data_IF_208271483848
#
_entry.id   IF_208271483848
#
_cell.length_a   1.000
_cell.length_b   1.000
_cell.length_c   1.000
_cell.angle_alpha   90.00
_cell.angle_beta   90.00
_cell.angle_gamma   90.00
#
_symmetry.space_group_name_H-M   'P 1'
#
loop_
_entity.id
_entity.type
_entity.pdbx_description
1 polymer ?
#
# COMPACT_ATOMS: atom_id res chain seq x y z
N UNK A 1 6.08 13.97 1.98
CA UNK A 1 5.18 13.37 1.41
C UNK A 1 5.48 11.73 1.46
N UNK A 2 4.46 10.98 2.08
CA UNK A 2 4.77 9.16 1.82
C UNK A 2 3.42 8.52 1.40
N UNK A 3 3.72 7.54 1.30
CA UNK A 3 2.67 6.60 0.12
C UNK A 3 2.66 5.44 0.44
N UNK A 4 1.24 5.32 1.13
CA UNK A 4 0.91 3.90 1.44
C UNK A 4 -0.12 2.96 0.74
N UNK A 5 0.42 1.55 0.12
CA UNK A 5 -0.56 0.84 -1.20
C UNK A 5 -0.72 -0.33 -0.14
N UNK A 6 -2.18 -0.31 0.29
CA UNK A 6 -2.54 -1.70 0.97
C UNK A 6 -4.02 -2.26 0.24
N UNK A 7 -4.05 -3.26 1.04
CA UNK A 7 -5.29 -4.68 0.59
C UNK A 7 -6.24 -4.52 2.29
N UNK A 8 -5.56 -3.87 2.75
CA UNK A 8 -5.74 -3.99 4.52
C UNK A 8 -5.97 -3.02 4.96
N UNK A 9 -7.37 -2.48 4.91
CA UNK A 9 -7.46 -1.45 5.90
C UNK A 9 -8.55 -0.97 6.71
N UNK A 10 -9.19 -0.30 7.74
CA UNK A 10 -9.78 -0.04 8.49
C UNK A 10 -11.29 0.39 7.24
N UNK A 11 -12.59 0.58 7.70
CA UNK A 11 -13.27 0.23 8.91
C UNK A 11 -12.97 -1.81 8.93
N UNK A 12 -12.12 -2.49 7.98
CA UNK A 12 -12.25 -4.16 8.53
C UNK A 12 -11.37 -4.03 9.36
N UNK A 13 -11.68 -5.22 10.20
CA UNK A 13 -10.94 -5.19 11.17
C UNK A 13 -9.75 -6.57 11.34
N UNK A 14 -8.52 -6.39 11.74
CA UNK A 14 -7.79 -7.20 11.36
C UNK A 14 -6.21 -6.58 12.29
N UNK A 15 -5.52 -7.36 12.39
CA UNK A 15 -4.07 -6.90 12.58
C UNK A 15 -3.34 -6.11 11.48
N UNK A 16 -3.62 -6.56 10.23
CA UNK A 16 -3.10 -6.08 9.59
C UNK A 16 -3.92 -4.62 9.01
N UNK A 17 -4.92 -4.60 9.22
CA UNK A 17 -5.77 -3.21 9.38
C UNK A 17 -5.07 -2.29 9.95
N UNK A 18 -5.30 -2.83 11.14
CA UNK A 18 -4.41 -2.19 12.97
C UNK A 18 -3.13 -1.49 12.12
N UNK A 19 -2.21 -2.28 11.76
CA UNK A 19 -0.66 -2.23 11.60
C UNK A 19 -1.17 -0.94 10.17
N UNK A 20 -1.80 -0.85 9.05
CA UNK A 20 -1.45 -0.01 8.40
C UNK A 20 -1.76 1.46 8.54
N UNK A 21 -3.51 1.39 9.85
CA UNK A 21 -3.63 2.39 10.21
C UNK A 21 -2.79 2.92 10.90
N UNK A 22 -2.16 2.43 11.59
CA UNK A 22 -0.53 2.79 12.92
C UNK A 22 0.25 2.99 12.02
N UNK A 23 0.75 2.80 11.22
CA UNK A 23 1.36 3.39 10.50
C UNK A 23 1.31 4.64 9.56
N UNK A 24 -0.10 4.66 8.66
CA UNK A 24 -0.53 5.64 8.34
C UNK A 24 -0.08 6.72 9.04
N UNK A 25 -0.96 6.81 10.34
CA UNK A 25 -1.04 7.82 11.18
C UNK A 25 0.30 8.16 11.95
N UNK A 26 1.12 7.58 12.13
CA UNK A 26 2.51 7.87 12.58
C UNK A 26 3.86 8.76 11.63
N UNK A 27 3.09 8.32 10.27
CA UNK A 27 4.02 9.22 9.18
C UNK A 27 3.32 10.60 9.12
N UNK A 28 1.85 10.77 9.80
CA UNK A 28 1.38 11.65 9.29
C UNK A 28 2.03 13.06 9.91
N UNK A 29 2.78 12.46 10.89
CA UNK A 29 3.44 13.39 12.35
C UNK A 29 4.96 13.77 11.28
N UNK A 30 5.52 13.19 10.57
CA UNK A 30 6.60 13.73 9.65
C UNK A 30 6.03 14.18 8.06
N UNK A 31 5.15 14.41 7.82
CA UNK A 31 4.73 14.91 6.77
C UNK A 31 3.31 14.29 6.25
N UNK A 32 2.73 15.27 5.06
CA UNK A 32 1.59 14.21 4.21
C UNK A 32 1.68 12.40 3.37
N UNK A 33 0.69 12.31 4.01
CA UNK A 33 0.32 11.12 3.67
C UNK A 33 -0.50 10.46 2.46
N UNK A 34 -0.62 10.08 1.41
CA UNK A 34 -1.56 9.48 0.47
C UNK A 34 -1.79 8.24 0.46
N UNK A 35 -2.95 7.47 1.29
CA UNK A 35 -3.30 5.91 1.27
C UNK A 35 -3.93 5.57 -0.01
N UNK A 36 -3.51 4.42 -0.46
CA UNK A 36 -4.11 4.32 -1.75
C UNK A 36 -4.67 2.29 -1.02
N UNK A 37 -6.04 1.85 -0.74
CA UNK A 37 -6.63 0.79 -0.13
C UNK A 37 -7.83 0.24 -1.10
N UNK A 38 -7.99 -0.77 -1.25
CA UNK A 38 -9.20 -1.46 -1.82
C UNK A 38 -10.53 -0.77 -1.31
N UNK A 39 -11.41 -0.49 -1.77
CA UNK A 39 -12.63 0.00 -1.49
C UNK A 39 -13.68 -1.25 -0.81
N UNK A 40 -14.24 -0.88 0.60
CA UNK A 40 -14.98 -2.21 1.11
C UNK A 40 -16.35 -1.24 1.70
N UNK A 41 -17.16 -2.17 2.40
CA UNK A 41 -18.24 -2.06 3.00
C UNK A 41 -17.95 -1.18 4.28
N UNK A 42 -18.80 0.35 4.33
CA UNK A 42 -18.44 1.32 4.72
C UNK A 42 -17.09 2.00 5.02
N UNK A 43 -16.79 1.46 4.19
CA UNK A 43 -15.62 2.52 3.99
C UNK A 43 -15.50 4.02 3.63
N UNK A 44 -16.63 4.38 2.95
CA UNK A 44 -17.03 5.91 3.01
C UNK A 44 -16.83 6.49 4.48
N UNK A 45 -18.05 5.66 5.21
CA UNK A 45 -17.96 6.53 6.56
C UNK A 45 -16.69 6.82 7.16
N UNK A 46 -16.18 5.57 7.68
CA UNK A 46 -14.78 5.87 7.48
C UNK A 46 -14.30 6.72 7.25
N UNK A 47 -13.56 6.76 6.10
CA UNK A 47 -12.95 7.71 5.27
C UNK A 47 -13.35 9.29 5.51
N UNK A 48 -14.88 9.43 5.55
CA UNK A 48 -15.07 10.77 5.89
C UNK A 48 -14.70 11.26 7.78
N UNK A 49 -14.48 10.11 8.63
CA UNK A 49 -14.24 10.14 9.73
C UNK A 49 -13.04 10.46 10.27
N UNK A 50 -12.19 10.02 9.19
CA UNK A 50 -10.54 10.04 9.42
C UNK A 50 -9.68 11.16 8.91
N UNK A 51 -8.95 11.64 9.37
CA UNK A 51 -8.13 12.64 8.89
C UNK A 51 -7.02 12.62 8.35
N UNK A 52 -6.88 11.08 7.82
CA UNK A 52 -6.23 10.76 6.45
C UNK A 52 -6.43 10.83 4.96
N UNK A 53 -5.70 11.07 4.50
CA UNK A 53 -5.95 11.02 2.64
C UNK A 53 -6.55 9.69 2.16
N UNK A 54 -7.77 8.71 1.69
CA UNK A 54 -7.47 7.95 1.41
C UNK A 54 -8.03 7.79 0.17
N UNK A 55 -7.54 7.09 -0.76
CA UNK A 55 -8.34 6.79 -1.92
C UNK A 55 -8.83 5.21 -2.48
N UNK A 56 -9.75 4.96 -2.36
CA UNK A 56 -10.18 3.71 -2.33
C UNK A 56 -10.34 3.12 -3.44
N UNK A 57 -10.31 1.74 -4.06
CA UNK A 57 -10.07 1.47 -5.72
C UNK A 57 -11.50 0.25 -5.87
N UNK A 58 -12.23 0.39 -6.46
CA UNK A 58 -13.15 -0.31 -6.79
C UNK A 58 -13.23 -0.93 -7.81
N UNK A 59 -14.14 -2.14 -8.28
CA UNK A 59 -13.95 -3.15 -9.42
C UNK A 59 -13.76 -3.82 -9.27
N UNK A 60 -13.62 -5.41 -10.15
CA UNK A 60 -13.77 -6.49 -10.15
C UNK A 60 -12.25 -6.69 -9.92
N UNK A 61 -11.92 -7.91 -8.77
CA UNK A 61 -10.65 -8.06 -8.39
C UNK A 61 -9.46 -8.14 -9.15
N UNK A 62 -9.45 -8.47 -10.22
CA UNK A 62 -8.09 -8.53 -11.18
C UNK A 62 -8.07 -7.51 -11.99
N UNK A 63 -9.30 -6.48 -12.26
CA UNK A 63 -8.86 -5.39 -12.79
C UNK A 63 -8.40 -4.41 -11.70
N UNK A 64 -8.94 -4.45 -10.39
CA UNK A 64 -8.60 -3.64 -9.44
C UNK A 64 -7.14 -3.42 -9.10
N UNK A 65 -6.73 -5.00 -8.97
CA UNK A 65 -5.38 -4.97 -9.08
C UNK A 65 -3.91 -3.85 -9.86
N UNK A 66 -4.45 -4.07 -11.38
CA UNK A 66 -3.76 -2.76 -12.06
C UNK A 66 -4.17 -1.61 -11.99
N UNK A 67 -5.27 -1.50 -11.78
CA UNK A 67 -5.97 0.17 -11.53
C UNK A 67 -5.00 0.70 -10.46
N UNK A 68 -5.02 -0.61 -9.13
CA UNK A 68 -4.45 0.38 -8.26
C UNK A 68 -3.15 0.94 -8.41
N UNK A 69 -2.29 -0.24 -9.15
CA UNK A 69 -0.75 0.09 -9.65
C UNK A 69 -0.63 1.20 -10.10
N UNK A 70 -1.06 1.22 -11.21
CA UNK A 70 -1.26 2.61 -12.00
C UNK A 70 -1.47 3.91 -11.60
N UNK A 71 -2.47 4.01 -10.56
CA UNK A 71 -2.51 4.77 -9.57
C UNK A 71 -1.59 5.36 -8.77
N UNK A 72 -0.96 4.32 -8.05
CA UNK A 72 0.63 4.31 -7.35
C UNK A 72 1.30 4.84 -8.17
N UNK A 73 1.55 4.56 -9.43
CA UNK A 73 2.94 5.08 -10.44
C UNK A 73 2.23 6.35 -10.58
N UNK A 74 1.42 6.35 -10.84
CA UNK A 74 1.37 8.04 -11.51
C UNK A 74 1.02 8.78 -10.29
N UNK A 75 1.01 8.65 -9.07
CA UNK A 75 1.19 9.23 -7.62
C UNK A 75 2.74 9.73 -7.71
N UNK A 76 3.50 8.56 -7.92
CA UNK A 76 5.15 8.90 -7.74
C UNK A 76 5.48 9.28 -8.81
N UNK A 77 5.37 9.36 -9.90
CA UNK A 77 5.73 10.31 -11.18
C UNK A 77 5.51 11.66 -11.23
N UNK A 78 4.47 11.73 -9.93
CA UNK A 78 3.37 13.45 -10.29
C UNK A 78 4.03 14.05 -8.96
N UNK A 79 4.61 13.71 -7.78
CA UNK A 79 5.20 14.12 -6.98
C UNK A 79 6.34 13.53 -5.93
N UNK A 80 6.68 14.35 -4.96
CA UNK A 80 8.13 14.11 -4.09
C UNK A 80 7.64 13.00 -3.05
N UNK A 81 7.69 12.25 -3.47
CA UNK A 81 7.26 10.46 -2.30
C UNK A 81 9.05 10.59 -1.79
N UNK A 82 8.82 10.25 -0.40
CA UNK A 82 10.13 10.35 0.04
C UNK A 82 10.00 8.68 0.40
N UNK A 83 9.45 7.99 0.45
CA UNK A 83 8.75 6.84 1.08
C UNK A 83 7.52 6.13 0.88
N UNK A 84 7.69 4.95 0.53
CA UNK A 84 6.39 4.23 -0.10
C UNK A 84 7.04 2.95 0.60
N UNK A 85 5.61 2.63 1.33
CA UNK A 85 4.97 1.60 2.30
C UNK A 85 3.86 0.63 1.50
N UNK A 86 4.05 -1.06 1.36
CA UNK A 86 3.18 -1.63 0.81
C UNK A 86 2.97 -3.08 1.64
N UNK A 87 1.53 -3.46 1.76
CA UNK A 87 1.55 -4.61 2.51
C UNK A 87 2.04 -6.12 2.29
N UNK A 88 1.87 -6.04 0.75
CA UNK A 88 2.34 -6.78 0.22
C UNK A 88 3.29 -7.13 -1.21
N UNK A 89 4.47 -8.06 -1.22
CA UNK A 89 5.11 -8.08 -2.31
C UNK A 89 4.49 -8.20 -3.75
N UNK A 90 3.05 -8.71 -3.65
CA UNK A 90 2.77 -8.10 -4.97
C UNK A 90 2.32 -7.46 -5.57
N UNK A 91 2.02 -6.36 -4.37
CA UNK A 91 1.48 -4.87 -4.59
C UNK A 91 2.72 -4.70 -5.08
N UNK A 92 4.24 -4.28 -5.26
CA UNK A 92 5.50 -3.92 -5.76
C UNK A 92 5.47 -4.48 -7.14
N UNK A 93 5.16 -5.79 -7.32
CA UNK A 93 5.36 -6.35 -8.50
C UNK A 93 4.64 -5.27 -9.97
N UNK A 94 3.75 -5.06 -9.89
CA UNK A 94 2.92 -4.15 -10.86
C UNK A 94 3.83 -2.82 -11.01
N UNK A 95 3.84 -2.19 -9.77
CA UNK A 95 4.56 -0.93 -10.33
C UNK A 95 5.66 -0.99 -11.11
N UNK A 96 7.02 -1.61 -10.88
CA UNK A 96 7.80 -1.58 -11.81
C UNK A 96 8.92 -1.10 -11.14
N UNK A 97 10.62 -1.33 -11.38
CA UNK A 97 11.61 -1.15 -10.65
C UNK A 97 11.80 0.32 -11.01
N UNK A 98 12.06 0.72 -12.20
CA UNK A 98 11.99 2.44 -12.41
C UNK A 98 11.19 3.12 -11.75
N UNK A 99 9.78 3.39 -11.45
CA UNK A 99 8.80 4.01 -10.46
C UNK A 99 9.55 3.76 -8.94
N UNK A 100 9.73 2.33 -8.56
CA UNK A 100 9.84 2.30 -6.96
C UNK A 100 11.47 2.95 -6.96
N UNK A 101 11.98 3.28 -8.28
CA UNK A 101 13.80 3.78 -7.95
C UNK A 101 13.36 5.25 -7.68
N UNK A 102 12.27 5.82 -7.53
CA UNK A 102 12.28 7.36 -7.79
C UNK A 102 11.76 7.68 -6.27
N UNK A 103 11.54 6.53 -5.35
CA UNK A 103 11.02 6.35 -3.72
C UNK A 103 11.66 5.25 -2.64
N UNK A 104 11.61 5.70 -1.97
CA UNK A 104 12.47 4.43 -0.68
C UNK A 104 11.15 3.61 -0.99
N UNK A 105 11.10 2.59 -0.61
CA UNK A 105 10.01 1.48 -1.03
C UNK A 105 10.63 0.23 0.05
N UNK A 106 9.36 0.25 0.82
CA UNK A 106 9.03 -0.57 1.93
C UNK A 106 8.04 -1.93 1.74
N UNK A 107 8.59 -3.13 2.04
CA UNK A 107 7.26 -3.81 1.69
C UNK A 107 7.28 -4.77 3.27
N UNK A 108 6.42 -4.48 3.78
CA UNK A 108 5.64 -5.21 4.90
C UNK A 108 6.11 -6.91 5.11
N UNK A 109 6.33 -7.51 5.51
CA UNK A 109 6.95 -9.37 5.53
C UNK A 109 5.91 -9.66 5.92
N UNK A 110 5.31 -10.93 5.76
CA UNK A 110 4.28 -11.60 6.92
C UNK A 110 5.22 -12.89 7.20
N UNK A 111 4.48 -13.56 7.95
CA UNK A 111 5.57 -15.20 8.58
C UNK A 111 5.42 -16.03 7.29
N UNK A 112 3.78 -15.57 6.59
CA UNK A 112 3.85 -16.79 5.27
C UNK A 112 4.75 -16.58 4.44
N UNK A 113 5.27 -15.51 4.05
CA UNK A 113 5.82 -14.95 2.97
C UNK A 113 7.35 -15.33 3.42
N UNK A 114 8.26 -15.11 5.11
CA UNK A 114 9.18 -15.81 5.11
C UNK A 114 9.31 -17.15 5.09
N UNK A 115 8.53 -17.86 4.84
CA UNK A 115 8.48 -19.36 5.35
C UNK A 115 8.88 -20.01 4.02
N UNK A 116 8.61 -19.05 3.30
CA UNK A 116 8.93 -19.57 1.62
C UNK A 116 9.59 -20.33 1.33
N UNK A 117 9.77 -21.40 -0.14
CA UNK A 117 11.21 -21.74 0.03
C UNK A 117 12.36 -20.92 -0.25
N UNK A 118 13.71 -21.18 0.11
CA UNK A 118 14.69 -20.23 -0.24
C UNK A 118 15.13 -20.51 -2.13
N UNK A 119 15.11 -19.32 -2.77
CA UNK A 119 15.57 -19.41 -4.06
C UNK A 119 14.19 -19.09 -4.84
N UNK A 120 12.94 -18.92 -4.35
CA UNK A 120 11.81 -18.88 -5.28
C UNK A 120 11.72 -17.34 -4.91
N UNK A 121 10.73 -16.89 -6.26
CA UNK A 121 10.81 -15.26 -6.72
C UNK A 121 10.46 -14.40 -5.52
N UNK A 122 9.71 -15.30 -4.50
CA UNK A 122 9.16 -14.36 -3.64
C UNK A 122 10.18 -13.69 -3.21
N UNK A 123 11.42 -14.73 -2.82
CA UNK A 123 12.72 -14.17 -2.21
C UNK A 123 13.35 -13.06 -2.29
N UNK A 124 13.57 -13.24 -4.00
CA UNK A 124 14.13 -12.13 -5.05
C UNK A 124 13.16 -10.68 -4.74
N UNK A 125 12.35 -10.59 -4.74
CA UNK A 125 11.02 -9.33 -4.91
C UNK A 125 11.51 -8.79 -2.99
N UNK A 126 11.30 -9.31 -2.44
CA UNK A 126 10.95 -9.02 -0.87
C UNK A 126 12.63 -8.44 -0.26
N UNK A 127 13.39 -9.21 -1.28
CA UNK A 127 14.94 -8.62 -0.99
C UNK A 127 15.73 -7.85 -1.91
#
# INVERSE_FOLDING_TARGET
MFLVSTRNFPPEIGGMQNLMEGLSNALLNHGPVKIFAENIEHAEVYDQNSSLNIERISGFKIFRKYRKANLVKEFINSNEVRASFFDHWKSIEKIGEETLAKTKSFCLIHSKEINHPVGSSLNKRVL
#
